data_IF_060513792521
#
_entry.id   IF_060513792521
#
_cell.length_a   1.000
_cell.length_b   1.000
_cell.length_c   1.000
_cell.angle_alpha   90.00
_cell.angle_beta   90.00
_cell.angle_gamma   90.00
#
_symmetry.space_group_name_H-M   'P 1'
#
loop_
_entity.id
_entity.type
_entity.pdbx_description
1 polymer ?
#
# COMPACT_ATOMS: atom_id res chain seq x y z
N UNK A 1 16.18 15.17 -3.00
CA UNK A 1 16.47 15.04 -1.71
C UNK A 1 15.15 14.47 -1.01
N UNK A 2 15.79 13.20 -0.62
CA UNK A 2 14.94 12.41 0.23
C UNK A 2 14.49 13.18 1.67
N UNK A 3 13.17 13.72 2.03
CA UNK A 3 13.13 14.42 3.23
C UNK A 3 12.99 13.27 4.10
N UNK A 4 13.09 14.06 5.75
CA UNK A 4 13.18 13.42 7.33
C UNK A 4 11.91 12.32 7.05
N UNK A 5 11.12 12.43 6.34
CA UNK A 5 9.71 11.40 6.89
C UNK A 5 10.08 9.95 6.01
N UNK A 6 11.09 10.00 4.88
CA UNK A 6 11.11 8.71 4.69
C UNK A 6 12.11 7.81 5.38
N UNK A 7 13.23 8.65 6.04
CA UNK A 7 13.91 8.09 6.86
C UNK A 7 13.49 7.51 8.43
N UNK A 8 12.21 7.98 8.69
CA UNK A 8 11.87 8.23 9.81
C UNK A 8 10.90 6.81 9.63
N UNK A 9 9.89 6.38 8.51
CA UNK A 9 9.41 5.45 8.12
C UNK A 9 10.55 3.90 7.92
N UNK A 10 11.56 4.06 7.33
CA UNK A 10 12.37 3.33 7.10
C UNK A 10 13.08 2.13 8.60
N UNK A 11 13.29 3.42 9.44
CA UNK A 11 13.44 2.90 11.22
C UNK A 11 12.13 2.42 11.29
N UNK A 12 11.19 3.04 11.08
CA UNK A 12 9.86 2.40 11.91
C UNK A 12 9.64 0.92 11.97
N UNK A 13 10.02 0.61 10.23
CA UNK A 13 9.71 -0.86 9.84
C UNK A 13 10.61 -1.93 10.56
N UNK A 14 12.12 -1.09 11.20
CA UNK A 14 12.97 -2.16 11.61
C UNK A 14 12.66 -2.12 13.03
N UNK A 15 12.21 -1.15 13.60
CA UNK A 15 11.09 -1.60 14.47
C UNK A 15 9.99 -1.79 15.09
N UNK A 16 9.44 -2.14 14.20
CA UNK A 16 7.63 -2.59 14.50
C UNK A 16 8.08 -3.74 13.77
N UNK A 17 8.70 -4.39 12.84
CA UNK A 17 8.87 -5.86 12.44
C UNK A 17 7.85 -5.93 11.30
N UNK A 18 8.30 -5.46 10.18
CA UNK A 18 8.01 -6.46 8.76
C UNK A 18 6.30 -6.32 8.49
N UNK A 19 5.43 -5.80 9.73
CA UNK A 19 3.93 -6.47 9.46
C UNK A 19 3.14 -5.36 8.80
N UNK A 20 2.33 -6.26 8.07
CA UNK A 20 0.95 -5.50 7.03
C UNK A 20 1.21 -4.52 7.25
N UNK A 21 0.48 -3.92 8.59
CA UNK A 21 0.81 -2.19 9.28
C UNK A 21 1.80 -1.76 8.84
N UNK A 22 2.88 -2.17 9.01
CA UNK A 22 3.84 -1.33 8.84
C UNK A 22 4.39 -0.75 7.06
N UNK A 23 3.99 -1.96 6.52
CA UNK A 23 4.25 -1.79 5.07
C UNK A 23 3.55 -0.68 4.36
N UNK A 24 1.75 -1.27 4.69
CA UNK A 24 0.84 0.02 4.38
C UNK A 24 0.77 1.15 5.20
N UNK A 25 1.04 1.49 6.00
CA UNK A 25 1.48 2.82 6.73
C UNK A 25 2.92 3.58 5.70
N UNK A 26 3.83 2.62 5.87
CA UNK A 26 4.70 3.46 4.63
C UNK A 26 4.34 3.34 3.09
N UNK A 27 3.63 2.88 2.32
CA UNK A 27 3.11 2.85 1.33
C UNK A 27 2.02 3.55 1.19
N UNK A 28 1.59 4.64 2.27
CA UNK A 28 0.57 5.35 2.23
C UNK A 28 1.03 6.79 2.31
N UNK A 29 2.46 6.82 3.26
CA UNK A 29 3.41 8.12 3.13
C UNK A 29 4.14 7.88 1.85
N UNK A 30 4.94 7.04 1.40
CA UNK A 30 4.95 7.08 0.15
C UNK A 30 4.29 7.71 -1.08
N UNK A 31 3.18 7.37 -1.03
CA UNK A 31 2.06 7.84 -2.13
C UNK A 31 2.19 9.62 -1.65
N UNK A 32 1.46 10.20 -0.74
CA UNK A 32 1.53 11.31 -0.30
C UNK A 32 2.62 11.93 -0.39
N UNK A 33 4.38 11.60 -1.06
CA UNK A 33 5.50 12.13 -1.44
C UNK A 33 5.29 12.15 -2.81
N UNK A 34 4.32 11.40 -3.59
CA UNK A 34 4.12 11.03 -5.13
C UNK A 34 5.35 9.90 -5.58
N UNK A 35 5.88 9.38 -4.37
CA UNK A 35 6.65 8.28 -5.08
C UNK A 35 6.08 6.96 -5.24
N UNK A 36 5.05 7.25 -5.68
CA UNK A 36 3.84 6.32 -6.34
C UNK A 36 4.51 4.14 -6.28
N UNK A 37 5.61 4.82 -7.10
CA UNK A 37 6.11 3.07 -7.55
C UNK A 37 6.47 2.37 -6.28
N UNK A 38 7.28 3.15 -5.68
CA UNK A 38 7.38 2.84 -4.31
C UNK A 38 6.24 2.21 -2.99
N UNK A 39 5.45 3.16 -3.31
CA UNK A 39 4.42 3.02 -2.46
C UNK A 39 3.34 1.31 -3.16
N UNK A 40 3.61 1.15 -4.49
CA UNK A 40 2.91 -0.18 -4.57
C UNK A 40 3.77 -1.48 -4.45
N UNK A 41 5.34 -1.11 -4.07
CA UNK A 41 5.87 -2.09 -3.78
C UNK A 41 5.20 -2.71 -2.57
N UNK A 42 5.53 -1.30 -1.38
CA UNK A 42 5.22 -1.82 -0.28
C UNK A 42 3.44 -2.04 0.01
N UNK A 43 2.67 -2.03 -0.78
CA UNK A 43 1.23 -2.65 -0.94
C UNK A 43 1.27 -3.87 -0.97
N UNK A 44 2.48 -4.45 -1.79
CA UNK A 44 1.94 -5.63 -2.08
C UNK A 44 2.77 -6.45 -1.04
N UNK A 45 3.61 -5.80 -0.71
CA UNK A 45 4.38 -6.64 0.41
C UNK A 45 3.34 -6.63 1.48
N UNK A 46 2.82 -5.67 1.72
CA UNK A 46 1.77 -6.01 3.20
C UNK A 46 0.80 -6.89 2.51
N UNK A 47 0.16 -7.19 1.70
CA UNK A 47 -0.61 -7.81 1.37
C UNK A 47 -0.04 -9.36 1.23
N UNK A 48 1.51 -10.10 1.11
CA UNK A 48 1.66 -10.96 0.88
C UNK A 48 2.35 -11.05 2.49
N UNK A 49 1.79 -10.65 3.74
CA UNK A 49 1.73 -10.91 5.11
C UNK A 49 0.74 -11.56 5.45
N UNK A 50 -0.62 -11.86 4.62
CA UNK A 50 -2.28 -12.55 4.75
C UNK A 50 -2.34 -11.24 5.73
N UNK A 51 -2.93 -9.95 5.92
CA UNK A 51 -3.80 -9.20 6.71
C UNK A 51 -4.93 -9.35 7.20
N UNK A 52 -5.19 -9.91 8.06
CA UNK A 52 -6.84 -10.06 7.98
C UNK A 52 -8.22 -9.24 7.69
N UNK A 53 -8.06 -7.89 7.31
CA UNK A 53 -8.47 -7.53 6.78
C UNK A 53 -7.60 -6.65 5.02
N UNK A 54 -7.78 -7.20 4.15
CA UNK A 54 -6.89 -6.32 3.11
C UNK A 54 -7.47 -5.29 1.90
N UNK A 55 -9.02 -5.58 2.59
CA UNK A 55 -9.74 -4.24 1.38
C UNK A 55 -9.38 -3.25 1.52
N UNK A 56 -8.66 -2.46 2.49
CA UNK A 56 -8.31 -1.24 2.66
C UNK A 56 -6.79 -0.93 1.99
N UNK A 57 -5.98 -2.34 1.79
CA UNK A 57 -4.83 -2.27 1.26
C UNK A 57 -4.69 -2.31 -0.43
N UNK A 58 -5.99 -3.18 -1.08
CA UNK A 58 -5.91 -3.24 -2.27
C UNK A 58 -6.87 -1.95 -2.78
N UNK A 59 -7.75 -1.04 -1.61
CA UNK A 59 -8.45 0.05 -2.25
C UNK A 59 -7.17 1.22 -2.38
N UNK A 60 -6.10 0.89 -1.50
CA UNK A 60 -4.82 1.75 -1.65
C UNK A 60 -4.07 1.54 -3.06
N UNK A 61 -3.90 0.53 -3.10
CA UNK A 61 -2.89 -0.28 -4.10
C UNK A 61 -3.74 0.86 -5.26
N UNK A 62 -4.96 0.18 -5.61
CA UNK A 62 -5.50 1.19 -6.50
C UNK A 62 -5.70 2.04 -7.44
N UNK A 63 -5.46 2.79 -5.85
CA UNK A 63 -5.66 4.31 -6.03
C UNK A 63 -4.54 4.94 -6.81
N UNK A 64 -3.70 4.11 -5.82
CA UNK A 64 -1.91 4.07 -6.22
C UNK A 64 -1.32 4.23 -7.99
N UNK A 65 -2.30 3.20 -8.31
CA UNK A 65 -2.01 2.46 -9.83
C UNK A 65 -3.18 3.50 -10.64
N UNK A 66 -4.15 3.76 -10.51
CA UNK A 66 -4.45 5.07 -11.30
C UNK A 66 -3.74 6.01 -11.10
N UNK A 67 -2.91 6.90 -10.24
CA UNK A 67 -2.49 8.09 -10.07
C UNK A 67 -1.48 7.46 -11.26
N UNK A 68 -0.95 6.64 -12.00
CA UNK A 68 0.36 6.22 -12.72
C UNK A 68 -0.27 6.26 -14.23
N UNK A 69 -1.70 5.98 -14.10
CA UNK A 69 -2.29 5.70 -15.49
C UNK A 69 -2.61 4.20 -15.64
N UNK A 70 -2.09 3.11 -14.57
CA UNK A 70 -2.36 1.45 -15.09
C UNK A 70 -3.90 1.23 -14.57
N UNK A 71 -4.60 1.74 -15.30
CA UNK A 71 -5.92 1.34 -15.28
C UNK A 71 -6.14 0.18 -14.97
N UNK A 72 -6.30 -0.74 -16.09
CA UNK A 72 -6.55 -1.82 -16.14
C UNK A 72 -5.91 -2.68 -14.74
N UNK A 73 -5.19 -2.49 -14.67
CA UNK A 73 -4.78 -3.06 -13.36
C UNK A 73 -5.07 -2.45 -11.29
N UNK A 74 -5.21 -1.09 -11.65
CA UNK A 74 -6.20 -0.57 -10.65
C UNK A 74 -7.67 -1.39 -10.56
N UNK A 75 -8.09 -1.48 -11.92
CA UNK A 75 -9.50 -2.32 -11.62
C UNK A 75 -9.63 -3.75 -11.08
N UNK A 76 -8.49 -4.42 -11.44
CA UNK A 76 -8.39 -5.78 -10.20
C UNK A 76 -8.33 -5.36 -8.99
N UNK A 77 -7.72 -4.60 -8.89
CA UNK A 77 -7.83 -4.38 -7.32
C UNK A 77 -9.10 -3.67 -6.62
N UNK A 78 -9.60 -2.66 -6.98
CA UNK A 78 -10.87 -2.26 -7.16
C UNK A 78 -11.77 -3.37 -6.89
N UNK A 79 -11.79 -4.00 -7.52
CA UNK A 79 -12.44 -5.62 -7.75
C UNK A 79 -12.54 -6.42 -6.84
N UNK A 80 -10.87 -7.36 -6.52
CA UNK A 80 -10.89 -7.58 -5.10
C UNK A 80 -10.96 -6.73 -3.57
N UNK A 81 -10.61 -5.70 -3.57
CA UNK A 81 -11.13 -4.96 -2.06
C UNK A 81 -12.79 -5.20 -1.98
N UNK A 82 -13.54 -4.99 -3.34
CA UNK A 82 -14.95 -4.57 -3.58
C UNK A 82 -15.66 -6.63 -3.25
N UNK A 83 -14.93 -7.64 -3.33
CA UNK A 83 -15.01 -8.78 -3.17
C UNK A 83 -15.06 -9.66 -1.79
N UNK A 84 -14.26 -8.82 -0.73
CA UNK A 84 -14.18 -8.61 0.39
C UNK A 84 -15.03 -7.55 1.03
N UNK A 85 -15.57 -7.03 0.57
CA UNK A 85 -16.16 -6.10 1.21
C UNK A 85 -17.82 -6.27 1.12
N UNK A 86 -18.05 -7.25 0.21
CA UNK A 86 -19.36 -7.90 0.08
C UNK A 86 -19.09 -9.39 0.52
N UNK A 87 -18.48 -9.70 1.56
CA UNK A 87 -18.64 -10.92 2.02
C UNK A 87 -18.48 -10.88 3.72
N UNK A 88 -18.64 -9.66 4.09
CA UNK A 88 -18.89 -9.14 5.83
C UNK A 88 -20.68 -9.33 5.71
#
# INVERSE_FOLDING_TARGET
VTGPTVYRFEHAIKATGGSWVAHNNLANALKGQGRINEAIRHYHLALQKDPPEPEGIYYNMAIALTSQGRILQAIEHYSEALKMYSKQ
#
